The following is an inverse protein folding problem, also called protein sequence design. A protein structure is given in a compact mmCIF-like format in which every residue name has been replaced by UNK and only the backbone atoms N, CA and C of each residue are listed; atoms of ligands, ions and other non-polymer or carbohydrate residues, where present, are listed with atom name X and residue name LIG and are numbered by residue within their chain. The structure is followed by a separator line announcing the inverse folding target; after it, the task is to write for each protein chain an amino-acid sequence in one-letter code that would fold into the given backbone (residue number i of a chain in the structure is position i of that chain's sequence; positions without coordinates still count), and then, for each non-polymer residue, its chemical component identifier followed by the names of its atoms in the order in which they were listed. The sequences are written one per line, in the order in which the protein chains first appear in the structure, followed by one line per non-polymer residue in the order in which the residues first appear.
data_IF_924255555308
#
_entry.id   IF_924255555308
#
_cell.length_a   1.000
_cell.length_b   1.000
_cell.length_c   1.000
_cell.angle_alpha   90.00
_cell.angle_beta   90.00
_cell.angle_gamma   90.00
#
_symmetry.space_group_name_H-M   'P 1'
#
loop_
_entity.id
_entity.type
_entity.pdbx_description
1 polymer ?
#
# COMPACT_ATOMS: atom_id res chain seq x y z
N UNK A 1 -9.36 -33.62 4.71
CA UNK A 1 -10.02 -32.37 4.90
C UNK A 1 -9.71 -31.74 6.33
N UNK A 2 -8.82 -30.87 6.72
CA UNK A 2 -8.59 -30.25 8.09
C UNK A 2 -9.48 -29.33 8.49
N UNK A 3 -9.57 -29.74 9.82
CA UNK A 3 -10.52 -29.38 11.10
C UNK A 3 -10.87 -27.53 10.79
N UNK A 4 -10.18 -27.27 9.99
CA UNK A 4 -10.02 -25.65 10.46
C UNK A 4 -10.34 -25.45 9.13
N UNK A 5 -11.24 -25.91 8.09
CA UNK A 5 -11.57 -25.26 7.09
C UNK A 5 -13.32 -25.42 7.37
N UNK A 6 -13.48 -26.16 8.27
CA UNK A 6 -14.86 -26.04 8.83
C UNK A 6 -15.43 -24.99 9.76
N UNK A 7 -14.16 -24.35 10.27
CA UNK A 7 -14.17 -23.49 11.33
C UNK A 7 -14.45 -21.60 10.51
N UNK A 8 -13.59 -21.67 9.76
CA UNK A 8 -13.52 -20.40 8.90
C UNK A 8 -13.72 -20.48 7.26
N UNK A 9 -14.90 -21.36 6.90
CA UNK A 9 -14.96 -21.27 5.49
C UNK A 9 -14.39 -21.33 4.38
N UNK A 10 -14.10 -21.18 3.71
CA UNK A 10 -13.15 -20.91 2.44
C UNK A 10 -11.85 -19.87 2.44
N UNK A 11 -10.71 -20.62 3.36
CA UNK A 11 -9.85 -19.25 3.04
C UNK A 11 -9.32 -18.84 2.43
N UNK A 12 -9.92 -18.76 0.80
CA UNK A 12 -9.62 -17.78 -0.03
C UNK A 12 -10.67 -16.67 -0.01
N UNK A 13 -11.96 -17.17 0.25
CA UNK A 13 -12.89 -15.56 0.21
C UNK A 13 -12.51 -14.79 1.34
N UNK A 14 -11.97 -15.68 2.79
CA UNK A 14 -11.88 -15.18 3.76
C UNK A 14 -10.47 -14.31 3.92
N UNK A 15 -9.45 -14.77 3.17
CA UNK A 15 -8.66 -13.78 2.34
C UNK A 15 -9.00 -12.80 1.68
N UNK A 16 -9.85 -12.77 1.35
CA UNK A 16 -10.12 -11.74 0.41
C UNK A 16 -11.04 -10.70 1.13
N UNK A 17 -11.55 -11.02 1.61
CA UNK A 17 -12.39 -10.40 2.29
C UNK A 17 -12.17 -9.40 3.74
N UNK A 18 -10.81 -10.10 3.85
CA UNK A 18 -9.62 -9.44 4.84
C UNK A 18 -8.84 -7.95 4.34
N UNK A 19 -8.75 -8.26 2.93
CA UNK A 19 -7.50 -7.34 1.87
C UNK A 19 -8.33 -6.26 1.55
N UNK A 20 -9.84 -6.91 1.55
CA UNK A 20 -10.81 -5.93 1.22
C UNK A 20 -11.42 -4.76 2.39
N UNK A 21 -11.36 -5.20 3.46
CA UNK A 21 -11.30 -4.48 4.98
C UNK A 21 -10.17 -3.84 5.54
N UNK A 22 -8.74 -4.53 4.72
CA UNK A 22 -7.73 -3.39 5.25
C UNK A 22 -7.87 -2.47 4.18
N UNK A 23 -8.06 -2.21 2.95
CA UNK A 23 -7.85 -1.44 2.13
C UNK A 23 -9.64 -0.35 2.39
N UNK A 24 -10.93 -0.64 2.89
CA UNK A 24 -11.68 0.32 3.34
C UNK A 24 -10.98 0.87 4.54
N UNK A 25 -10.66 0.32 5.67
CA UNK A 25 -9.94 0.79 6.81
C UNK A 25 -8.64 1.43 6.72
N UNK A 26 -8.12 1.62 6.04
CA UNK A 26 -6.89 2.49 5.56
C UNK A 26 -7.41 3.70 4.77
N UNK A 27 -7.82 2.96 4.14
CA UNK A 27 -8.42 4.54 3.76
C UNK A 27 -9.57 5.57 4.19
N UNK A 28 -10.29 5.21 4.82
CA UNK A 28 -11.13 5.70 5.99
C UNK A 28 -10.29 6.07 7.12
N UNK A 29 -8.70 5.59 7.86
CA UNK A 29 -8.27 5.96 8.91
C UNK A 29 -9.06 5.29 9.71
N UNK A 30 -9.80 4.08 9.94
CA UNK A 30 -10.63 3.46 11.00
C UNK A 30 -9.74 2.28 11.31
N UNK A 31 -10.51 1.62 11.88
CA UNK A 31 -10.45 0.03 12.72
C UNK A 31 -8.72 0.01 13.52
N UNK A 32 -7.57 -0.90 12.89
CA UNK A 32 -6.37 -0.38 13.04
C UNK A 32 -5.79 0.88 12.61
N UNK A 33 -6.23 1.24 11.96
CA UNK A 33 -5.44 2.41 10.85
C UNK A 33 -5.27 3.53 12.29
N UNK A 34 -6.78 3.33 13.09
CA UNK A 34 -7.20 5.04 13.17
C UNK A 34 -6.39 5.59 14.31
N UNK A 35 -5.52 6.53 14.12
CA UNK A 35 -5.13 7.45 15.08
C UNK A 35 -3.72 7.48 14.10
N UNK A 36 -3.65 6.77 13.33
CA UNK A 36 -2.16 6.79 12.59
C UNK A 36 -1.78 7.78 11.49
N UNK A 37 -0.57 8.80 11.44
CA UNK A 37 -0.46 9.67 10.62
C UNK A 37 0.07 9.36 9.48
N UNK A 38 -0.82 9.43 8.56
CA UNK A 38 -0.26 9.44 7.14
C UNK A 38 -1.24 9.64 6.15
N UNK A 39 -0.68 9.97 4.84
CA UNK A 39 -2.47 10.40 3.94
C UNK A 39 -2.67 9.07 3.28
N UNK A 40 -4.29 9.34 3.19
CA UNK A 40 -4.89 8.26 2.41
C UNK A 40 -4.84 8.43 0.93
N UNK A 41 -5.09 7.56 0.38
CA UNK A 41 -5.50 7.37 -1.27
C UNK A 41 -6.56 8.48 -1.60
N UNK A 42 -7.72 8.97 -0.61
CA UNK A 42 -8.94 10.03 -0.32
C UNK A 42 -8.37 10.87 -0.04
N UNK A 43 -7.58 11.32 0.14
CA UNK A 43 -6.87 12.87 -0.24
C UNK A 43 -6.70 13.48 -1.71
N UNK A 44 -7.10 12.63 -2.90
CA UNK A 44 -7.11 12.88 -4.26
C UNK A 44 -8.86 12.61 -5.12
N UNK A 45 -9.61 12.44 -3.70
CA UNK A 45 -10.80 12.85 -3.69
C UNK A 45 -11.01 14.08 -3.51
N UNK A 46 -10.90 15.55 -4.06
CA UNK A 46 -10.71 16.73 -4.00
C UNK A 46 -12.11 17.04 -4.17
N UNK A 47 -12.83 18.80 -4.31
CA UNK A 47 -13.70 19.35 -4.68
C UNK A 47 -13.69 19.73 -5.90
N UNK A 48 -12.37 19.95 -6.59
CA UNK A 48 -12.28 20.38 -7.65
C UNK A 48 -12.45 19.01 -8.67
N UNK A 49 -12.03 17.92 -8.03
CA UNK A 49 -12.12 16.60 -9.37
C UNK A 49 -13.19 16.32 -8.84
N UNK A 50 -13.84 16.41 -7.90
CA UNK A 50 -15.47 15.89 -8.21
C UNK A 50 -16.20 16.58 -8.70
N UNK A 51 -16.15 17.93 -8.78
CA UNK A 51 -16.83 18.96 -9.61
C UNK A 51 -16.48 19.01 -11.09
N UNK A 52 -15.20 18.59 -11.35
CA UNK A 52 -14.73 18.38 -12.87
C UNK A 52 -15.47 16.66 -13.97
N UNK A 53 -15.03 16.33 -12.96
CA UNK A 53 -15.92 14.98 -13.19
C UNK A 53 -17.32 14.52 -13.30
N UNK A 54 -18.34 15.73 -12.87
CA UNK A 54 -19.63 15.60 -12.09
C UNK A 54 -20.14 14.42 -11.11
N UNK A 55 -19.49 14.08 -9.98
CA UNK A 55 -19.44 14.04 -9.02
C UNK A 55 -19.33 14.27 -7.47
N UNK A 56 -19.65 13.89 -6.67
CA UNK A 56 -19.28 13.76 -5.08
C UNK A 56 -18.08 13.41 -4.53
N UNK A 57 -17.67 14.29 -3.76
CA UNK A 57 -16.19 13.77 -2.82
C UNK A 57 -16.38 12.43 -2.28
N UNK A 58 -17.57 12.09 -2.12
CA UNK A 58 -17.97 10.65 -1.62
C UNK A 58 -17.96 9.26 -2.64
N UNK A 59 -18.45 10.11 -3.58
CA UNK A 59 -18.34 8.69 -4.92
C UNK A 59 -16.57 8.69 -4.99
N UNK A 60 -15.87 9.76 -5.43
CA UNK A 60 -15.10 9.59 -5.71
C UNK A 60 -13.66 8.48 -4.76
N UNK A 61 -14.11 8.73 -3.22
CA UNK A 61 -14.04 8.13 -2.14
C UNK A 61 -14.27 6.77 -2.40
N UNK A 62 -15.30 6.64 -2.82
CA UNK A 62 -16.20 5.29 -2.49
C UNK A 62 -15.54 4.33 -3.92
N UNK A 63 -15.16 5.52 -5.09
CA UNK A 63 -14.46 4.41 -6.48
C UNK A 63 -13.11 4.63 -6.05
N UNK A 64 -12.54 5.21 -5.27
CA UNK A 64 -10.89 4.53 -5.10
C UNK A 64 -10.98 3.89 -4.50
N UNK A 65 -11.80 3.60 -3.04
CA UNK A 65 -11.58 2.34 -2.54
C UNK A 65 -12.05 0.74 -3.59
N UNK A 66 -13.14 1.01 -3.71
CA UNK A 66 -13.92 -0.31 -4.92
C UNK A 66 -12.87 -0.65 -5.77
N UNK A 67 -12.39 0.11 -6.89
CA UNK A 67 -11.14 0.14 -7.71
C UNK A 67 -10.46 -0.49 -6.90
N UNK A 68 -9.83 -0.67 -5.94
CA UNK A 68 -8.72 -1.22 -5.43
C UNK A 68 -8.91 -2.63 -4.58
N UNK A 69 -10.11 -2.59 -4.23
CA UNK A 69 -10.61 -4.07 -3.81
C UNK A 69 -10.90 -4.53 -4.58
N UNK A 70 -11.46 -4.73 -6.12
CA UNK A 70 -12.12 -4.85 -6.73
C UNK A 70 -10.67 -6.60 -7.48
N UNK A 71 -9.57 -5.53 -7.51
CA UNK A 71 -8.34 -6.09 -7.68
C UNK A 71 -7.92 -7.09 -6.52
N UNK A 72 -8.49 -7.59 -5.22
CA UNK A 72 -8.10 -8.48 -4.42
C UNK A 72 -9.35 -9.28 -4.04
N UNK A 73 -10.80 -9.19 -4.37
CA UNK A 73 -11.68 -9.96 -4.22
C UNK A 73 -11.87 -10.44 -5.42
N UNK A 74 -11.45 -10.83 -6.29
CA UNK A 74 -11.42 -11.26 -8.03
C UNK A 74 -13.34 -10.79 -8.62
N UNK A 75 -13.91 -10.12 -7.28
CA UNK A 75 -15.28 -9.79 -8.14
C UNK A 75 -15.01 -8.47 -9.04
N UNK A 76 -15.74 -8.49 -10.22
CA UNK A 76 -15.60 -7.42 -10.77
C UNK A 76 -16.40 -6.22 -10.50
N UNK A 77 -15.15 -5.19 -10.69
CA UNK A 77 -15.79 -3.61 -10.00
C UNK A 77 -17.62 -3.83 -10.98
N UNK A 78 -18.26 -2.91 -9.86
CA UNK A 78 -20.04 -2.67 -9.86
C UNK A 78 -19.83 -1.70 -11.38
N UNK A 79 -20.53 -1.59 -12.54
CA UNK A 79 -20.93 -0.82 -13.72
C UNK A 79 -20.59 1.04 -13.27
N UNK A 80 -21.78 1.31 -11.78
CA UNK A 80 -21.49 2.59 -11.50
C UNK A 80 -20.62 3.35 -11.55
N UNK A 81 -19.18 2.25 -10.52
CA UNK A 81 -17.64 3.00 -10.10
C UNK A 81 -17.10 2.83 -11.48
N UNK A 82 -17.55 1.72 -12.57
CA UNK A 82 -16.49 2.09 -13.50
C UNK A 82 -16.98 3.54 -14.49
N UNK A 83 -18.51 3.99 -14.32
CA UNK A 83 -18.50 5.00 -15.03
C UNK A 83 -17.73 6.22 -14.24
N UNK A 84 -17.75 6.00 -12.97
CA UNK A 84 -17.17 7.19 -11.94
C UNK A 84 -15.68 7.20 -12.30
N UNK A 85 -14.79 5.84 -11.94
CA UNK A 85 -13.89 5.80 -12.99
C UNK A 85 -13.44 6.80 -14.01
N UNK A 86 -14.20 6.33 -15.41
CA UNK A 86 -13.89 6.94 -16.51
C UNK A 86 -14.51 8.46 -16.69
N UNK A 87 -15.66 8.64 -16.01
CA UNK A 87 -15.54 9.89 -16.27
C UNK A 87 -14.90 11.07 -15.62
N UNK A 88 -14.10 10.34 -13.88
CA UNK A 88 -12.91 11.01 -13.87
C UNK A 88 -11.63 10.88 -14.82
N UNK A 89 -11.59 9.74 -15.35
CA UNK A 89 -10.51 10.02 -16.24
C UNK A 89 -10.41 10.90 -17.62
N UNK A 90 -11.87 11.20 -18.05
CA UNK A 90 -11.84 12.10 -18.92
C UNK A 90 -11.59 13.44 -18.83
N UNK A 91 -11.96 13.85 -17.46
CA UNK A 91 -11.72 15.22 -16.13
C UNK A 91 -10.36 15.55 -16.53
N UNK A 92 -9.60 14.11 -15.98
CA UNK A 92 -7.92 14.50 -15.43
C UNK A 92 -7.59 14.72 -17.69
N UNK A 93 -8.23 13.98 -18.62
CA UNK A 93 -7.35 14.40 -19.13
C UNK A 93 -7.89 15.78 -20.46
N UNK A 94 -8.77 16.19 -20.19
CA UNK A 94 -9.00 17.83 -20.20
C UNK A 94 -8.99 18.50 -19.64
N UNK A 95 -8.34 18.64 -18.09
CA UNK A 95 -7.56 19.23 -16.97
C UNK A 95 -6.23 19.53 -17.58
N UNK A 96 -5.40 18.25 -18.31
CA UNK A 96 -3.91 18.20 -18.75
C UNK A 96 -3.70 19.24 -19.84
N UNK A 97 -5.36 18.99 -20.73
CA UNK A 97 -5.05 19.71 -22.05
C UNK A 97 -5.26 21.25 -22.05
N UNK A 98 -6.19 21.40 -20.68
CA UNK A 98 -6.15 22.98 -20.48
C UNK A 98 -4.80 23.28 -19.99
N UNK A 99 -4.41 22.94 -18.92
CA UNK A 99 -3.11 23.61 -17.97
C UNK A 99 -2.08 23.41 -18.66
N UNK A 100 -1.47 22.58 -20.18
CA UNK A 100 -0.77 21.98 -20.53
C UNK A 100 0.29 21.32 -19.70
N UNK A 101 -0.30 20.85 -18.44
CA UNK A 101 0.46 19.86 -17.71
C UNK A 101 0.86 18.40 -18.18
N UNK A 102 2.52 18.57 -18.22
CA UNK A 102 3.33 16.76 -18.07
C UNK A 102 4.11 16.21 -17.14
N UNK A 103 3.73 14.68 -16.97
CA UNK A 103 4.70 14.46 -15.50
C UNK A 103 5.63 14.91 -15.99
N UNK A 104 6.78 15.14 -14.59
CA UNK A 104 7.93 15.52 -14.55
C UNK A 104 8.54 14.27 -14.82
N UNK A 105 9.82 14.67 -15.30
CA UNK A 105 10.61 13.13 -15.71
C UNK A 105 11.04 13.11 -14.77
N UNK A 106 11.21 11.64 -14.85
CA UNK A 106 11.49 10.77 -13.73
C UNK A 106 13.09 10.65 -14.33
N UNK A 107 13.86 11.86 -13.64
CA UNK A 107 15.26 12.27 -13.62
C UNK A 107 15.62 11.52 -12.27
N UNK A 108 15.82 10.28 -11.93
CA UNK A 108 17.15 9.82 -10.88
C UNK A 108 18.69 10.57 -11.04
N UNK A 109 18.74 11.67 -10.24
CA UNK A 109 20.66 11.99 -10.33
C UNK A 109 21.38 11.34 -9.27
N UNK A 110 22.13 11.54 -9.39
CA UNK A 110 23.62 10.64 -8.89
C UNK A 110 23.06 11.17 -7.29
N UNK A 111 23.00 12.48 -7.03
CA UNK A 111 22.43 12.63 -5.52
C UNK A 111 21.08 11.72 -4.77
N UNK A 112 20.07 11.83 -5.43
CA UNK A 112 19.42 10.92 -5.31
C UNK A 112 19.74 9.42 -4.99
N UNK A 113 20.97 8.84 -5.32
CA UNK A 113 21.72 7.27 -4.85
C UNK A 113 22.02 7.65 -3.85
N UNK A 114 22.15 9.06 -3.22
CA UNK A 114 23.62 9.53 -2.06
C UNK A 114 22.71 8.53 -0.68
N UNK A 115 22.91 7.97 0.15
CA UNK A 115 22.15 7.46 1.64
C UNK A 115 23.35 7.66 2.36
N UNK A 116 23.66 8.84 2.94
CA UNK A 116 24.91 9.08 4.25
C UNK A 116 24.37 8.52 5.29
N UNK A 117 23.36 8.40 5.37
CA UNK A 117 22.64 7.59 7.21
C UNK A 117 22.17 6.33 7.05
N UNK A 118 23.12 5.94 6.27
CA UNK A 118 22.88 4.27 5.46
C UNK A 118 23.09 2.84 7.08
N UNK A 119 23.53 3.84 8.02
CA UNK A 119 24.18 2.76 9.01
C UNK A 119 22.59 2.73 10.18
N UNK A 120 22.64 4.18 10.32
CA UNK A 120 21.63 4.72 10.96
C UNK A 120 20.29 4.35 10.78
N UNK A 121 19.95 4.41 9.38
CA UNK A 121 18.70 3.75 9.17
C UNK A 121 18.46 2.37 9.29
N UNK A 122 19.67 1.26 9.12
CA UNK A 122 19.50 -0.06 8.77
C UNK A 122 18.99 -0.47 10.32
N UNK A 123 20.28 0.06 11.97
CA UNK A 123 19.89 -0.13 12.78
C UNK A 123 18.45 0.16 13.02
N UNK A 124 17.87 1.54 13.22
CA UNK A 124 16.91 1.80 13.73
C UNK A 124 15.71 0.96 12.87
N UNK A 125 15.81 0.72 11.66
CA UNK A 125 14.60 0.10 11.33
C UNK A 125 14.72 -1.43 11.40
N UNK A 126 16.27 -2.06 11.90
CA UNK A 126 15.99 -3.21 12.49
C UNK A 126 15.68 -3.46 13.82
N UNK A 127 15.59 -2.48 14.87
CA UNK A 127 15.29 -2.37 16.12
C UNK A 127 13.81 -2.20 16.09
N UNK A 128 12.84 -1.58 15.28
CA UNK A 128 11.67 -2.09 15.20
C UNK A 128 11.24 -2.75 13.98
N UNK A 129 11.77 -3.15 13.39
CA UNK A 129 11.19 -4.47 12.51
C UNK A 129 11.04 -5.87 13.33
N UNK A 130 11.92 -5.69 14.21
CA UNK A 130 12.17 -6.75 15.48
C UNK A 130 11.02 -7.26 16.42
N UNK A 131 10.07 -5.79 16.75
CA UNK A 131 9.10 -5.89 17.32
C UNK A 131 7.42 -6.13 16.71
N UNK A 132 7.41 -6.63 15.38
CA UNK A 132 6.93 -6.92 14.51
C UNK A 132 6.16 -8.59 15.06
N UNK A 133 7.21 -8.83 15.75
CA UNK A 133 6.65 -10.54 16.25
C UNK A 133 6.67 -11.33 14.87
N UNK A 134 7.28 -11.50 13.79
CA UNK A 134 7.60 -11.96 12.27
C UNK A 134 8.67 -13.38 12.94
N UNK A 135 8.18 -14.42 13.14
CA UNK A 135 9.13 -15.73 12.68
C UNK A 135 10.23 -15.39 11.65
N UNK A 136 11.37 -16.26 11.93
CA UNK A 136 12.27 -16.52 10.83
C UNK A 136 12.78 -15.24 10.10
N UNK A 137 13.68 -13.72 10.92
CA UNK A 137 13.62 -12.82 10.63
C UNK A 137 14.68 -12.33 9.69
N UNK A 138 14.82 -12.00 8.68
CA UNK A 138 16.57 -12.04 8.02
C UNK A 138 16.50 -10.91 7.39
N UNK A 139 17.44 -10.06 6.63
CA UNK A 139 17.78 -8.94 6.26
C UNK A 139 19.08 -9.08 4.84
N UNK A 140 18.76 -8.05 4.25
CA UNK A 140 20.31 -8.09 3.02
C UNK A 140 19.93 -6.96 2.65
N UNK A 141 21.51 -6.70 1.89
CA UNK A 141 21.98 -5.66 2.14
C UNK A 141 22.59 -5.50 0.70
N UNK A 142 22.91 -4.61 -0.63
CA UNK A 142 23.52 -4.26 -1.35
C UNK A 142 23.47 -2.77 -1.77
N UNK A 143 24.19 -1.66 -2.65
CA UNK A 143 24.58 -0.78 -3.14
C UNK A 143 23.40 0.01 -3.42
N UNK A 144 22.17 -0.64 -4.04
CA UNK A 144 21.16 -0.41 -4.56
C UNK A 144 19.69 -0.41 -3.14
N UNK A 145 20.18 -1.58 -2.77
CA UNK A 145 18.59 -2.19 -1.87
C UNK A 145 19.10 -2.28 -0.37
N UNK A 146 18.41 -1.53 0.68
CA UNK A 146 18.15 -2.64 1.71
C UNK A 146 16.81 -3.27 2.11
N UNK A 147 17.03 -4.41 2.73
CA UNK A 147 15.80 -5.26 2.69
C UNK A 147 15.75 -6.05 4.05
N UNK A 148 14.61 -5.90 4.51
CA UNK A 148 14.06 -6.91 5.73
C UNK A 148 12.90 -7.45 5.53
N UNK A 149 12.87 -8.73 6.23
CA UNK A 149 12.01 -9.49 5.77
C UNK A 149 11.82 -10.32 7.35
N UNK A 150 10.20 -11.38 7.16
CA UNK A 150 10.25 -12.48 7.99
C UNK A 150 8.57 -12.73 7.34
N UNK A 151 8.68 -14.10 8.29
CA UNK A 151 7.67 -14.46 8.22
C UNK A 151 6.20 -14.88 9.45
N UNK A 152 5.14 -14.52 8.99
CA UNK A 152 4.08 -15.15 10.12
C UNK A 152 3.03 -16.30 9.51
N UNK A 153 2.57 -16.83 10.53
CA UNK A 153 1.32 -17.31 10.24
C UNK A 153 0.21 -16.61 10.18
N UNK A 154 -0.62 -16.74 9.07
CA UNK A 154 -1.58 -15.75 9.11
C UNK A 154 -2.74 -16.55 9.68
N UNK A 155 -4.30 -16.20 9.98
CA UNK A 155 -5.55 -16.76 10.83
C UNK A 155 -6.02 -18.02 10.03
N UNK A 156 -5.41 -18.37 8.54
CA UNK A 156 -5.95 -19.41 7.99
C UNK A 156 -4.93 -20.50 7.85
N UNK A 157 -3.65 -20.50 9.16
CA UNK A 157 -2.83 -21.03 8.74
C UNK A 157 -1.84 -21.26 8.15
N UNK A 158 -1.38 -20.13 7.19
CA UNK A 158 -0.68 -20.22 6.09
C UNK A 158 0.69 -19.33 6.02
N UNK A 159 1.97 -20.01 5.95
CA UNK A 159 2.92 -19.09 6.36
C UNK A 159 2.61 -17.95 4.72
N UNK A 160 2.84 -16.63 5.42
CA UNK A 160 2.61 -15.08 4.35
C UNK A 160 4.47 -14.85 5.13
N UNK A 161 4.79 -14.25 3.79
CA UNK A 161 6.19 -13.35 4.00
C UNK A 161 5.65 -12.13 3.70
N UNK A 162 6.36 -11.25 5.16
CA UNK A 162 6.67 -9.88 5.00
C UNK A 162 8.27 -9.23 4.44
N UNK A 163 7.93 -8.51 3.50
CA UNK A 163 8.98 -7.28 2.80
C UNK A 163 9.32 -6.04 3.10
N UNK A 164 10.18 -5.61 3.94
CA UNK A 164 10.24 -3.67 3.92
C UNK A 164 11.58 -4.27 2.90
N UNK A 165 11.95 -2.80 1.46
CA UNK A 165 12.77 -2.67 0.87
C UNK A 165 13.16 -1.59 0.77
N UNK A 166 13.98 -0.58 1.37
CA UNK A 166 14.47 0.74 1.05
C UNK A 166 15.34 0.53 -0.09
N UNK A 167 14.50 1.60 -1.38
CA UNK A 167 14.94 1.38 -2.60
C UNK A 167 16.40 2.38 -2.67
N UNK A 168 17.28 2.27 -1.86
CA UNK A 168 18.05 3.69 -1.96
C UNK A 168 19.16 3.83 -3.15
N UNK A 169 19.10 3.33 -4.22
CA UNK A 169 19.68 3.70 -5.48
C UNK A 169 18.45 4.45 -6.39
N UNK A 170 17.68 4.60 -5.31
CA UNK A 170 15.85 5.22 -5.94
C UNK A 170 15.39 6.43 -5.15
N UNK A 171 16.78 6.89 -4.60
CA UNK A 171 15.94 8.47 -3.68
C UNK A 171 15.24 7.75 -2.46
N UNK A 172 15.33 6.20 -2.31
CA UNK A 172 14.54 5.84 -0.65
C UNK A 172 13.47 5.29 -0.43
N UNK A 173 13.04 5.58 -1.92
CA UNK A 173 11.61 4.81 -1.60
C UNK A 173 11.42 3.68 -0.63
N UNK A 174 10.35 3.68 0.09
CA UNK A 174 10.15 2.21 0.48
C UNK A 174 8.87 1.62 0.22
N UNK A 175 9.20 0.47 -0.06
CA UNK A 175 8.21 -0.64 -0.76
C UNK A 175 7.68 -1.47 0.24
N UNK A 176 6.91 -2.13 1.09
CA UNK A 176 6.37 -3.14 1.91
C UNK A 176 5.55 -4.04 0.83
N UNK A 177 5.70 -5.32 1.39
CA UNK A 177 4.82 -6.52 0.60
C UNK A 177 4.65 -7.52 1.28
N UNK A 178 3.33 -7.68 1.11
CA UNK A 178 2.92 -9.18 1.46
C UNK A 178 3.15 -10.13 1.06
N UNK A 179 3.64 -11.55 1.16
CA UNK A 179 3.32 -12.59 -0.41
C UNK A 179 2.96 -13.96 0.32
N UNK A 180 1.82 -13.93 0.03
CA UNK A 180 0.80 -15.47 0.38
C UNK A 180 0.97 -16.29 -1.24
N UNK A 181 2.51 -17.12 -0.57
CA UNK A 181 2.90 -18.01 -1.46
C UNK A 181 1.73 -19.28 -1.66
N UNK A 182 0.81 -19.88 -1.07
CA UNK A 182 -0.29 -20.59 -1.25
C UNK A 182 -0.93 -20.33 -2.29
N UNK A 183 -1.17 -19.27 -2.56
CA UNK A 183 -2.01 -18.59 -4.04
C UNK A 183 -1.34 -19.04 -5.86
N UNK A 184 -2.45 -19.04 -6.64
CA UNK A 184 -1.26 -19.29 -7.71
C UNK A 184 -2.90 -18.84 -8.74
N UNK A 185 -2.66 -18.12 -9.71
CA UNK A 185 -3.41 -18.13 -11.07
C UNK A 185 -4.90 -17.11 -10.40
N UNK A 186 -5.39 -15.98 -10.84
CA UNK A 186 -6.13 -14.80 -10.68
C UNK A 186 -6.36 -14.79 -8.90
N UNK A 187 -5.26 -15.16 -7.96
CA UNK A 187 -5.65 -15.42 -6.75
C UNK A 187 -4.89 -14.35 -6.27
N UNK A 188 -5.00 -13.58 -4.81
CA UNK A 188 -4.41 -12.84 -4.02
C UNK A 188 -2.71 -12.84 -3.86
N UNK A 189 -1.84 -13.31 -4.72
CA UNK A 189 -0.50 -13.61 -4.77
C UNK A 189 0.53 -12.71 -3.39
N UNK A 190 -0.21 -11.58 -3.60
CA UNK A 190 0.82 -10.01 -3.38
C UNK A 190 -0.39 -9.43 -2.40
N UNK A 191 -0.20 -8.37 -1.80
CA UNK A 191 -0.74 -7.00 -1.22
C UNK A 191 0.60 -6.27 -0.84
N UNK A 192 0.45 -5.10 -1.64
CA UNK A 192 1.14 -4.26 -1.91
C UNK A 192 1.47 -2.68 -1.42
N UNK A 193 2.52 -2.03 -1.15
CA UNK A 193 2.18 -0.72 -0.77
C UNK A 193 1.61 0.08 -1.61
N UNK A 194 2.44 -0.01 -2.68
CA UNK A 194 1.62 0.50 -3.85
C UNK A 194 0.12 0.43 -4.53
N UNK A 195 -0.30 -1.06 -4.21
CA UNK A 195 -1.74 -1.27 -3.91
C UNK A 195 -2.17 -0.54 -2.91
N UNK A 196 -1.86 -0.41 -1.61
CA UNK A 196 -2.48 0.08 -0.48
C UNK A 196 -2.53 1.79 -0.81
N UNK A 197 -1.15 2.35 -1.89
CA UNK A 197 -1.91 3.77 -1.98
C UNK A 197 -2.65 4.04 -2.80
N UNK A 198 -2.95 3.02 -3.92
CA UNK A 198 -3.49 3.40 -5.21
C UNK A 198 -2.57 4.06 -6.60
N UNK A 199 -1.28 3.80 -6.20
CA UNK A 199 0.05 4.15 -7.46
C UNK A 199 -0.78 3.62 -8.80
N UNK A 200 -1.06 2.27 -9.10
CA UNK A 200 -1.42 2.01 -10.11
C UNK A 200 -2.73 2.47 -10.66
N UNK A 201 -3.89 2.81 -9.52
CA UNK A 201 -4.70 3.97 -10.05
C UNK A 201 -4.98 4.76 -10.65
N UNK A 202 -4.48 5.67 -9.45
CA UNK A 202 -3.36 7.17 -9.94
C UNK A 202 -3.18 6.91 -11.40
N UNK A 203 -2.60 6.26 -11.61
CA UNK A 203 -1.43 6.07 -13.10
C UNK A 203 -2.39 6.44 -13.91
N UNK A 204 -3.51 4.95 -14.22
CA UNK A 204 -4.85 4.86 -15.15
C UNK A 204 -5.67 5.82 -14.75
N UNK A 205 -5.78 6.62 -13.79
CA UNK A 205 -6.66 8.05 -14.12
C UNK A 205 -5.88 9.61 -14.77
N UNK A 206 -4.65 8.95 -14.84
CA UNK A 206 -3.54 10.27 -15.24
C UNK A 206 -3.72 11.55 -14.13
N UNK A 207 -4.21 11.70 -13.15
CA UNK A 207 -3.58 12.43 -12.45
C UNK A 207 -2.44 12.95 -11.81
N UNK A 208 -2.22 14.06 -11.54
CA UNK A 208 -0.86 14.67 -11.17
C UNK A 208 -0.42 14.02 -10.17
N UNK A 209 0.58 13.95 -9.88
CA UNK A 209 1.62 12.84 -8.77
C UNK A 209 1.36 13.73 -7.42
N UNK A 210 1.22 12.78 -6.31
CA UNK A 210 0.79 13.29 -5.17
C UNK A 210 1.73 12.84 -4.21
N UNK A 211 3.20 13.49 -4.06
CA UNK A 211 3.91 13.00 -3.15
C UNK A 211 3.60 12.54 -1.87
N UNK A 212 2.82 13.23 -0.98
CA UNK A 212 2.69 12.94 -0.20
C UNK A 212 1.74 11.48 0.20
N UNK A 213 1.68 10.65 -1.10
CA UNK A 213 1.70 9.33 -0.69
C UNK A 213 2.44 8.36 -1.12
N UNK A 214 3.56 9.10 -1.67
CA UNK A 214 5.13 8.16 -1.69
C UNK A 214 5.78 7.80 -0.17
N UNK A 215 5.61 7.21 0.43
CA UNK A 215 7.03 7.14 1.78
C UNK A 215 8.25 6.76 1.02
N UNK A 216 8.95 7.84 1.23
CA UNK A 216 10.11 7.96 1.33
C UNK A 216 11.33 8.25 2.85
N UNK A 217 12.00 6.91 2.81
CA UNK A 217 13.05 7.18 3.46
C UNK A 217 14.07 8.13 4.06
N UNK A 218 14.11 9.29 4.88
CA UNK A 218 14.52 10.22 4.71
C UNK A 218 16.42 10.17 4.89
N UNK A 219 16.96 11.27 4.19
CA UNK A 219 18.66 10.83 4.31
C UNK A 219 19.10 11.74 5.90
N UNK A 220 18.60 12.32 6.04
CA UNK A 220 19.01 12.84 7.82
C UNK A 220 19.14 11.27 8.76
N UNK A 221 20.04 12.02 9.24
CA UNK A 221 20.53 11.07 10.55
C UNK A 221 19.03 10.82 12.04
N UNK A 222 18.38 11.73 11.73
CA UNK A 222 17.52 12.29 12.90
C UNK A 222 16.20 12.40 13.13
N UNK A 223 15.76 11.95 11.33
CA UNK A 223 14.21 12.14 10.92
C UNK A 223 14.08 10.48 10.49
N UNK A 224 13.03 9.42 11.19
CA UNK A 224 12.79 8.18 10.61
C UNK A 224 11.17 7.98 10.51
N UNK A 225 10.53 9.46 10.32
CA UNK A 225 8.66 9.57 10.54
C UNK A 225 8.57 8.63 9.64
N UNK A 226 9.09 8.17 7.70
CA UNK A 226 8.42 8.28 7.19
C UNK A 226 8.56 6.40 7.44
N UNK A 227 9.62 5.48 8.24
CA UNK A 227 9.89 4.58 8.66
C UNK A 227 9.33 4.00 9.40
N UNK A 228 9.26 4.70 10.66
CA UNK A 228 7.97 4.77 11.70
C UNK A 228 6.44 4.35 11.03
N UNK A 229 6.27 5.30 9.85
CA UNK A 229 5.17 4.81 9.49
C UNK A 229 4.62 3.82 8.59
N UNK A 230 5.73 3.83 8.07
CA UNK A 230 5.64 1.98 7.86
C UNK A 230 5.29 1.06 8.38
N UNK A 231 6.01 1.03 9.47
CA UNK A 231 6.39 0.03 10.64
C UNK A 231 4.47 0.26 11.37
N UNK A 232 4.39 0.88 11.77
CA UNK A 232 2.37 1.22 12.33
C UNK A 232 1.55 0.90 11.16
N UNK A 233 1.62 1.36 9.99
CA UNK A 233 0.83 0.49 8.41
C UNK A 233 1.12 -1.10 8.69
N UNK A 234 2.27 -1.21 8.68
CA UNK A 234 2.88 -3.14 9.27
C UNK A 234 1.95 -3.44 10.32
N UNK A 235 2.07 -2.51 11.20
CA UNK A 235 1.64 -3.36 12.56
C UNK A 235 -0.27 -3.58 12.39
N UNK A 236 -1.06 -2.66 11.59
CA UNK A 236 -2.11 -2.34 11.31
C UNK A 236 -2.66 -3.66 10.82
N UNK A 237 -1.80 -3.31 9.24
CA UNK A 237 -1.89 -4.86 8.49
C UNK A 237 -2.00 -6.04 9.10
N UNK A 238 -0.96 -6.39 10.07
CA UNK A 238 -1.00 -7.63 10.83
C UNK A 238 -2.40 -7.79 12.09
N UNK A 239 -2.54 -7.16 12.68
CA UNK A 239 -3.83 -6.99 13.60
C UNK A 239 -5.02 -7.78 12.90
N UNK A 240 -5.50 -7.66 11.59
CA UNK A 240 -6.12 -8.08 10.16
C UNK A 240 -6.12 -9.63 10.09
N UNK A 241 -4.57 -9.88 9.86
CA UNK A 241 -3.99 -11.10 9.25
C UNK A 241 -3.56 -11.97 10.22
N UNK A 242 -2.96 -11.63 11.70
CA UNK A 242 -2.93 -12.59 12.58
C UNK A 242 -4.10 -13.64 12.76
N UNK A 243 -4.12 -14.82 13.81
CA UNK A 243 -4.85 -15.27 14.31
C UNK A 243 -4.91 -14.34 15.74
N UNK A 244 -6.39 -14.23 15.89
CA UNK A 244 -6.77 -13.52 17.14
C UNK A 244 -6.29 -14.68 18.17
N UNK A 245 -5.53 -14.05 18.58
CA UNK A 245 -4.86 -15.40 20.11
C UNK A 245 -6.18 -15.65 21.10
N UNK A 246 -6.63 -16.94 20.84
CA UNK A 246 -7.92 -17.53 21.74
C UNK A 246 -6.99 -17.41 23.38
#
# INVERSE_FOLDING_TARGET
MNKLSQIFGDPKQGLRDILARIIRDFDSKSGAFAGLKYNSPWIRATEDWAERSGHTVEELCEMISQCRISVRSGNPTNPPIIQIFEDLRSAAEEWRTETGYSDPPIHLTPELTKFPNRKELKAHTLKVWSSLGLARQWHSYDAKDLRFCGIFEDRFGHNVTVRMTFKLGYGGAIRLDFHFSYYADGEPTFFELGGLSGEALFHALRLPRHPELEWIASKSKTNFDAVDGVIAITRAILTYLKPTIQ
#
